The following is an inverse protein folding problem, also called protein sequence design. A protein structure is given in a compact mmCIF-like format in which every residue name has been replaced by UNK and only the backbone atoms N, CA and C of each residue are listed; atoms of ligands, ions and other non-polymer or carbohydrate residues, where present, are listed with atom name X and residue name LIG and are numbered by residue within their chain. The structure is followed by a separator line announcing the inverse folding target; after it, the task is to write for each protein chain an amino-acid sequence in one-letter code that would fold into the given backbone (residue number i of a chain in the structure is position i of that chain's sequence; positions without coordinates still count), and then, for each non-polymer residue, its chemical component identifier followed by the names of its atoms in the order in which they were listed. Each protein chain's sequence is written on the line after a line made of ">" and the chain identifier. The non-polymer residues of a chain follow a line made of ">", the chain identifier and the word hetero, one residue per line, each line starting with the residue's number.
data_IF_944797498611
#
_entry.id   IF_944797498611
#
_cell.length_a   1.000
_cell.length_b   1.000
_cell.length_c   1.000
_cell.angle_alpha   90.00
_cell.angle_beta   90.00
_cell.angle_gamma   90.00
#
_symmetry.space_group_name_H-M   'P 1'
#
loop_
_entity.id
_entity.type
_entity.pdbx_description
1 polymer ?
#
# COMPACT_ATOMS: atom_id res chain seq x y z
N UNK A 1 2.06 -21.19 40.21
CA UNK A 1 2.82 -21.85 38.69
C UNK A 1 3.10 -20.56 37.67
N UNK A 2 4.12 -20.68 37.08
CA UNK A 2 4.63 -19.57 36.23
C UNK A 2 4.53 -20.17 34.87
N UNK A 3 3.21 -19.98 34.18
CA UNK A 3 3.62 -19.97 32.70
C UNK A 3 4.43 -19.25 31.90
N UNK A 4 4.57 -19.27 30.83
CA UNK A 4 5.34 -18.49 29.93
C UNK A 4 4.81 -18.72 28.62
N UNK A 5 4.36 -17.85 27.75
CA UNK A 5 3.83 -18.38 26.03
C UNK A 5 4.57 -17.32 25.42
N UNK A 6 5.76 -17.99 24.43
CA UNK A 6 6.23 -17.15 23.60
C UNK A 6 5.75 -18.54 22.02
N UNK A 7 5.18 -17.17 21.04
CA UNK A 7 4.35 -17.39 19.85
C UNK A 7 5.63 -16.59 19.06
N UNK A 8 5.81 -17.08 18.13
CA UNK A 8 6.89 -16.87 16.85
C UNK A 8 6.52 -15.85 15.73
N UNK A 9 7.04 -14.95 15.60
CA UNK A 9 8.57 -15.08 15.45
C UNK A 9 8.97 -14.04 16.13
N UNK A 10 10.37 -13.94 16.81
CA UNK A 10 11.12 -13.36 17.43
C UNK A 10 11.57 -11.63 16.75
N UNK A 11 10.90 -10.59 16.38
CA UNK A 11 11.29 -9.33 16.09
C UNK A 11 11.99 -8.56 16.39
N UNK A 12 13.27 -7.94 16.02
CA UNK A 12 13.89 -7.04 16.67
C UNK A 12 13.38 -5.66 17.19
N UNK A 13 12.12 -5.52 16.30
CA UNK A 13 11.57 -4.34 16.42
C UNK A 13 10.28 -4.82 16.23
N UNK A 14 9.16 -3.90 16.88
CA UNK A 14 7.85 -4.21 17.00
C UNK A 14 7.16 -2.77 16.39
N UNK A 15 6.45 -2.13 15.56
CA UNK A 15 5.98 -3.23 14.30
C UNK A 15 7.12 -3.51 13.33
N UNK A 16 7.53 -4.86 12.84
CA UNK A 16 8.66 -4.96 12.03
C UNK A 16 8.22 -3.80 10.73
N UNK A 17 9.65 -4.14 10.12
CA UNK A 17 10.02 -3.09 9.20
C UNK A 17 9.06 -3.27 8.05
N UNK A 18 8.58 -4.55 7.79
CA UNK A 18 7.74 -4.63 6.51
C UNK A 18 6.52 -3.64 6.71
N UNK A 19 6.02 -3.97 8.03
CA UNK A 19 4.77 -2.85 8.80
C UNK A 19 5.07 -1.54 9.01
N UNK A 20 6.17 -0.96 9.33
CA UNK A 20 6.35 0.19 8.88
C UNK A 20 6.87 0.65 7.52
N UNK A 21 7.02 0.07 6.69
CA UNK A 21 7.10 0.35 5.43
C UNK A 21 5.86 0.34 4.70
N UNK A 22 4.94 -0.28 5.25
CA UNK A 22 3.33 -0.42 4.69
C UNK A 22 2.89 1.01 5.25
N UNK A 23 2.82 1.13 6.18
CA UNK A 23 2.41 2.69 7.34
C UNK A 23 3.36 3.45 7.14
N UNK A 24 3.25 4.21 5.83
CA UNK A 24 4.32 4.99 6.09
C UNK A 24 3.58 6.61 6.09
N UNK A 25 4.34 7.53 6.79
CA UNK A 25 3.97 8.73 7.34
C UNK A 25 3.73 8.45 8.79
N UNK A 26 3.64 7.33 9.39
CA UNK A 26 3.26 7.00 10.66
C UNK A 26 4.87 6.53 11.70
N UNK A 27 4.53 7.17 12.89
CA UNK A 27 6.07 6.66 13.39
C UNK A 27 5.64 5.86 14.92
N UNK A 28 6.16 4.73 15.01
CA UNK A 28 5.70 3.87 16.14
C UNK A 28 6.49 3.96 17.59
N UNK A 29 5.59 4.24 18.56
CA UNK A 29 6.79 4.70 20.01
C UNK A 29 7.42 3.40 20.37
N UNK A 30 7.96 3.60 22.09
CA UNK A 30 8.32 1.75 21.95
C UNK A 30 8.01 0.81 22.22
N UNK A 31 6.36 1.30 22.58
CA UNK A 31 5.30 -0.25 22.72
C UNK A 31 4.84 -0.59 21.77
N UNK A 32 5.20 0.36 20.47
CA UNK A 32 4.90 -0.23 19.11
C UNK A 32 3.03 0.48 18.62
N UNK A 33 2.78 1.41 19.74
CA UNK A 33 1.91 2.22 19.32
C UNK A 33 1.92 3.20 18.25
N UNK A 34 1.15 3.85 17.50
CA UNK A 34 1.39 4.69 16.04
C UNK A 34 0.86 6.05 16.42
N UNK A 35 1.72 6.75 16.44
CA UNK A 35 1.57 8.11 16.59
C UNK A 35 1.44 9.01 15.33
N UNK A 36 0.18 9.89 15.36
CA UNK A 36 -0.71 10.21 14.88
C UNK A 36 0.22 12.01 14.72
N UNK A 37 1.09 12.50 13.46
CA UNK A 37 1.63 13.99 13.61
C UNK A 37 0.24 14.75 12.88
N UNK A 38 -0.82 13.93 11.62
CA UNK A 38 -1.42 14.59 11.15
C UNK A 38 -3.30 14.37 11.60
N UNK A 39 -3.92 14.66 10.93
CA UNK A 39 -5.38 14.30 10.81
C UNK A 39 -5.06 12.91 10.81
N UNK A 40 -5.85 11.80 11.80
CA UNK A 40 -6.06 10.52 11.07
C UNK A 40 -6.74 10.27 9.42
N UNK A 41 -7.15 10.89 8.70
CA UNK A 41 -7.58 10.98 7.73
C UNK A 41 -6.52 11.55 6.70
N UNK A 42 -5.90 12.32 6.87
CA UNK A 42 -4.73 12.77 6.11
C UNK A 42 -3.33 11.76 6.45
N UNK A 43 -3.73 10.87 7.49
CA UNK A 43 -2.43 9.72 7.31
C UNK A 43 -3.12 8.55 6.48
N UNK A 44 -4.83 8.49 6.34
CA UNK A 44 -4.94 7.42 5.38
C UNK A 44 -4.95 7.48 3.91
N UNK A 45 -4.94 8.54 3.59
CA UNK A 45 -4.59 9.02 2.24
C UNK A 45 -3.69 8.90 1.70
N UNK A 46 -2.91 9.23 2.41
CA UNK A 46 -1.39 9.19 2.34
C UNK A 46 -0.76 7.66 2.46
N UNK A 47 -1.26 6.99 3.13
CA UNK A 47 -1.04 5.27 3.35
C UNK A 47 -1.55 4.76 2.30
N UNK A 48 -2.84 4.39 1.97
CA UNK A 48 -3.28 4.18 1.05
C UNK A 48 -2.78 4.59 -0.36
N UNK A 49 -2.86 5.46 -0.72
CA UNK A 49 -2.43 6.14 -1.88
C UNK A 49 -1.42 5.98 -2.55
N UNK A 50 0.11 5.61 -1.73
CA UNK A 50 1.43 5.27 -1.74
C UNK A 50 0.97 3.44 -2.07
N UNK A 51 0.26 3.25 -0.95
CA UNK A 51 0.11 1.29 -1.24
C UNK A 51 -0.14 0.92 -2.57
N UNK A 52 -1.72 1.66 -2.82
CA UNK A 52 -2.36 1.40 -4.35
C UNK A 52 -1.66 2.05 -5.71
N UNK A 53 -1.18 2.69 -5.49
CA UNK A 53 -0.33 3.31 -6.82
C UNK A 53 1.11 2.45 -6.85
N UNK A 54 1.56 1.64 -6.20
CA UNK A 54 2.68 0.11 -5.98
C UNK A 54 1.33 -0.57 -6.68
N UNK A 55 0.72 -0.85 -5.70
CA UNK A 55 -0.31 -2.19 -6.32
C UNK A 55 -0.72 -2.00 -7.30
N UNK A 56 -1.25 -0.77 -7.94
CA UNK A 56 -1.89 -1.15 -9.67
C UNK A 56 -0.69 -0.95 -10.90
N UNK A 57 0.21 -0.46 -9.99
CA UNK A 57 1.70 -0.17 -10.62
C UNK A 57 1.43 0.95 -11.81
N UNK A 58 0.85 1.82 -11.07
CA UNK A 58 0.39 3.42 -12.33
C UNK A 58 -0.06 4.10 -11.26
N UNK A 59 -0.34 5.81 -11.97
CA UNK A 59 -0.78 6.52 -10.91
C UNK A 59 -2.34 6.10 -11.15
N UNK A 60 -3.02 6.85 -9.92
CA UNK A 60 -4.07 6.51 -9.69
C UNK A 60 -4.69 7.30 -10.03
N UNK A 61 -6.03 6.84 -11.17
CA UNK A 61 -6.66 7.96 -12.00
C UNK A 61 -7.85 8.24 -10.94
N UNK A 62 -8.20 9.81 -11.40
CA UNK A 62 -9.27 10.50 -10.55
C UNK A 62 -10.61 10.23 -9.90
N UNK A 63 -10.44 10.01 -8.58
CA UNK A 63 -11.47 9.39 -7.60
C UNK A 63 -11.30 7.96 -7.22
N UNK A 64 -10.21 7.33 -8.00
CA UNK A 64 -9.81 5.97 -7.31
C UNK A 64 -9.42 5.96 -6.37
N UNK A 65 -8.43 7.09 -5.33
CA UNK A 65 -8.21 7.17 -4.05
C UNK A 65 -9.60 6.68 -3.22
N UNK A 66 -10.52 8.04 -3.19
CA UNK A 66 -11.71 8.22 -2.80
C UNK A 66 -12.37 7.07 -2.23
N UNK A 67 -12.71 6.37 -3.74
CA UNK A 67 -13.10 5.02 -3.46
C UNK A 67 -12.74 3.81 -2.64
N UNK A 68 -12.03 3.62 -2.17
CA UNK A 68 -10.62 3.08 -1.00
C UNK A 68 -10.93 4.03 0.42
N UNK A 69 -10.94 4.91 0.40
CA UNK A 69 -11.34 5.78 1.66
C UNK A 69 -12.31 6.67 2.64
N UNK A 70 -13.27 6.57 1.89
CA UNK A 70 -14.45 6.87 1.23
C UNK A 70 -14.78 6.19 2.67
N UNK A 71 -15.30 4.77 3.06
CA UNK A 71 -15.24 3.81 3.86
C UNK A 71 -15.12 3.93 5.25
N UNK A 72 -13.92 5.09 5.29
CA UNK A 72 -12.73 4.74 6.66
C UNK A 72 -13.68 5.67 7.86
N UNK A 73 -13.79 7.02 7.65
CA UNK A 73 -14.41 7.49 8.43
C UNK A 73 -15.56 7.54 9.43
N UNK A 74 -16.68 6.62 8.91
CA UNK A 74 -17.48 5.63 9.96
C UNK A 74 -16.74 4.73 10.70
N UNK A 75 -15.49 3.92 10.04
CA UNK A 75 -15.25 2.94 11.02
C UNK A 75 -14.48 3.74 12.21
N UNK A 76 -13.27 4.90 11.97
CA UNK A 76 -12.74 5.38 13.08
C UNK A 76 -13.89 6.02 14.19
N UNK A 77 -15.31 6.67 13.41
CA UNK A 77 -16.55 6.90 14.69
C UNK A 77 -16.79 5.68 15.17
N UNK A 78 -16.63 5.16 15.00
CA UNK A 78 -17.28 3.02 15.54
C UNK A 78 -16.19 2.89 16.87
N UNK A 79 -15.05 3.58 16.63
CA UNK A 79 -13.98 3.44 17.86
C UNK A 79 -12.68 2.84 17.31
N UNK A 80 -12.74 2.32 16.08
CA UNK A 80 -11.76 1.41 15.57
C UNK A 80 -10.34 2.19 15.62
N UNK A 81 -8.84 1.54 15.82
CA UNK A 81 -7.90 2.19 15.62
C UNK A 81 -7.40 2.59 13.89
N UNK A 82 -6.70 3.84 13.86
CA UNK A 82 -6.32 3.76 12.33
C UNK A 82 -5.71 2.61 11.65
N UNK A 83 -4.64 1.71 11.82
CA UNK A 83 -4.37 1.03 11.62
C UNK A 83 -5.22 -0.37 11.05
N UNK A 84 -6.48 -0.67 11.84
CA UNK A 84 -7.51 -1.69 11.31
C UNK A 84 -8.59 -0.87 10.16
N UNK A 85 -8.74 0.42 10.15
CA UNK A 85 -9.83 1.22 9.59
C UNK A 85 -8.53 1.09 7.99
N UNK A 86 -7.19 1.25 8.07
CA UNK A 86 -6.64 1.27 7.02
C UNK A 86 -6.62 -0.28 6.58
N UNK A 87 -6.11 -1.23 7.01
CA UNK A 87 -6.36 -2.41 6.75
C UNK A 87 -7.40 -2.94 6.15
N UNK A 88 -8.80 -2.71 5.85
CA UNK A 88 -9.82 -2.54 5.58
C UNK A 88 -9.54 -1.70 3.86
N UNK A 89 -9.03 -1.09 3.41
CA UNK A 89 -8.91 -0.25 2.75
C UNK A 89 -7.54 -0.74 1.63
N UNK A 90 -6.20 -1.23 2.28
CA UNK A 90 -5.83 -2.10 1.54
C UNK A 90 -5.90 -3.37 1.50
N UNK A 91 -7.33 -4.04 1.75
CA UNK A 91 -7.42 -5.33 1.53
C UNK A 91 -8.47 -5.01 0.23
N UNK A 92 -8.98 -4.08 0.14
CA UNK A 92 -9.98 -3.61 -0.94
C UNK A 92 -8.99 -3.14 -1.95
N UNK A 93 -7.90 -2.69 -1.97
CA UNK A 93 -6.93 -2.50 -3.03
C UNK A 93 -6.20 -4.13 -3.27
N UNK A 94 -6.21 -4.96 -2.36
CA UNK A 94 -5.74 -6.53 -2.98
C UNK A 94 -6.61 -7.25 -3.71
N UNK A 95 -8.22 -6.87 -3.79
CA UNK A 95 -9.15 -7.44 -3.90
C UNK A 95 -9.40 -6.75 -5.27
N UNK A 96 -9.34 -6.01 -5.74
CA UNK A 96 -9.74 -4.98 -6.86
C UNK A 96 -9.04 -5.85 -8.39
N UNK A 97 -9.89 -5.62 -9.36
CA UNK A 97 -9.70 -5.82 -10.43
C UNK A 97 -8.08 -5.17 -10.94
N UNK A 98 -7.98 -4.02 -10.90
CA UNK A 98 -7.15 -3.19 -11.11
C UNK A 98 -5.48 -3.88 -10.49
N UNK A 99 -5.83 -4.66 -9.05
CA UNK A 99 -5.08 -5.09 -8.45
C UNK A 99 -4.45 -6.58 -9.33
N UNK A 100 -5.71 -7.65 -9.48
CA UNK A 100 -5.68 -8.95 -9.61
C UNK A 100 -5.35 -9.18 -10.76
N UNK A 101 -5.36 -8.20 -11.61
CA UNK A 101 -5.64 -8.81 -13.65
C UNK A 101 -4.14 -7.54 -13.83
N UNK A 102 -2.88 -7.64 -14.41
CA UNK A 102 -2.66 -7.09 -15.38
C UNK A 102 -3.14 -6.20 -16.46
N UNK A 103 -3.31 -5.00 -16.27
CA UNK A 103 -3.75 -4.18 -17.21
C UNK A 103 -2.98 -4.36 -18.72
N UNK A 104 -3.80 -3.64 -19.33
CA UNK A 104 -2.68 -4.00 -21.10
C UNK A 104 -3.64 -4.63 -22.23
N UNK A 105 -4.98 -4.63 -22.57
CA UNK A 105 -5.44 -5.52 -23.80
C UNK A 105 -4.27 -5.70 -24.85
N UNK A 106 -4.65 -6.29 -25.82
CA UNK A 106 -3.96 -6.09 -26.98
C UNK A 106 -3.84 -5.18 -27.58
N UNK A 107 -2.91 -4.39 -27.95
CA UNK A 107 -2.96 -2.67 -28.39
C UNK A 107 -1.17 -1.87 -28.09
N UNK A 108 -1.12 -0.97 -28.67
CA UNK A 108 -0.15 -0.04 -27.70
C UNK A 108 -0.14 -0.32 -26.51
N UNK A 109 1.13 -0.69 -25.72
CA UNK A 109 1.54 -0.51 -24.41
C UNK A 109 1.30 0.75 -24.06
N UNK A 110 0.88 1.54 -22.44
CA UNK A 110 1.82 3.07 -22.44
C UNK A 110 3.14 2.39 -21.44
N UNK A 111 3.69 3.15 -20.81
CA UNK A 111 5.06 3.28 -20.25
C UNK A 111 4.86 2.11 -19.09
N UNK A 112 3.27 2.69 -18.38
CA UNK A 112 3.10 1.98 -17.05
C UNK A 112 3.41 0.46 -17.42
N UNK A 113 2.18 -0.04 -18.47
CA UNK A 113 2.15 -1.46 -18.60
C UNK A 113 3.20 -2.12 -19.22
N UNK A 114 4.22 -1.20 -19.93
CA UNK A 114 5.67 -1.85 -20.58
C UNK A 114 6.59 -2.28 -19.42
N UNK A 115 6.49 -1.13 -18.40
CA UNK A 115 7.56 -1.31 -17.21
C UNK A 115 6.87 -2.45 -16.31
N UNK A 116 5.61 -2.59 -16.04
CA UNK A 116 4.51 -3.86 -15.56
C UNK A 116 5.46 -5.00 -15.93
N UNK A 117 5.07 -5.20 -17.22
CA UNK A 117 5.34 -6.12 -18.34
C UNK A 117 6.96 -6.76 -18.48
N UNK A 118 7.55 -6.06 -17.81
CA UNK A 118 8.92 -6.06 -18.17
C UNK A 118 9.53 -6.43 -16.66
N UNK A 119 9.50 -6.27 -15.79
CA UNK A 119 9.62 -6.35 -14.12
C UNK A 119 8.68 -7.76 -14.24
N UNK A 120 7.43 -7.69 -14.51
CA UNK A 120 6.91 -9.58 -14.30
C UNK A 120 7.72 -10.39 -15.10
N UNK A 121 8.52 -10.26 -16.51
CA UNK A 121 9.11 -10.77 -17.23
C UNK A 121 10.43 -11.62 -16.67
N UNK A 122 11.06 -10.19 -16.04
CA UNK A 122 12.80 -10.10 -15.61
C UNK A 122 12.76 -10.96 -14.38
N UNK A 123 11.89 -10.53 -13.06
CA UNK A 123 11.89 -11.21 -11.87
C UNK A 123 10.64 -11.50 -11.04
N UNK A 124 9.55 -11.62 -11.78
CA UNK A 124 8.20 -11.82 -11.04
C UNK A 124 7.70 -10.64 -9.82
N UNK A 125 7.95 -9.76 -10.31
CA UNK A 125 7.51 -8.36 -8.70
C UNK A 125 7.31 -7.50 -9.97
N UNK A 126 6.46 -6.46 -8.93
CA UNK A 126 6.23 -5.21 -9.58
C UNK A 126 7.39 -4.35 -9.99
N UNK A 127 7.35 -3.65 -10.71
CA UNK A 127 8.75 -2.32 -11.50
C UNK A 127 9.06 -2.05 -9.98
N UNK A 128 10.46 -1.64 -10.44
CA UNK A 128 11.26 -1.09 -9.34
C UNK A 128 11.23 0.36 -9.50
N UNK A 129 11.95 1.34 -8.59
CA UNK A 129 11.74 2.55 -8.02
C UNK A 129 12.34 3.49 -10.06
N UNK A 130 13.53 2.68 -10.27
CA UNK A 130 14.07 3.33 -12.01
C UNK A 130 13.06 2.90 -12.90
N UNK A 131 12.07 1.80 -13.17
CA UNK A 131 11.40 1.80 -13.99
C UNK A 131 9.89 2.61 -13.66
N UNK A 132 9.83 2.87 -12.60
CA UNK A 132 8.62 3.81 -12.50
C UNK A 132 8.75 5.14 -12.62
N UNK A 133 10.25 5.53 -12.37
CA UNK A 133 10.94 6.98 -12.92
C UNK A 133 10.83 7.05 -14.62
N UNK A 134 11.28 5.89 -15.51
CA UNK A 134 11.29 6.22 -16.38
C UNK A 134 9.98 5.83 -16.76
N UNK A 135 8.44 4.88 -16.22
CA UNK A 135 7.71 5.31 -16.69
C UNK A 135 6.41 6.83 -17.06
N UNK A 136 7.14 7.27 -15.57
CA UNK A 136 6.43 8.64 -15.85
C UNK A 136 7.16 10.13 -16.40
N UNK A 137 8.27 9.53 -16.50
CA UNK A 137 9.13 10.43 -17.49
C UNK A 137 8.51 10.17 -19.02
N UNK A 138 7.69 9.29 -19.22
CA UNK A 138 7.12 8.95 -21.18
C UNK A 138 8.33 8.40 -21.97
N UNK A 139 9.44 7.37 -21.03
CA UNK A 139 11.01 7.20 -21.58
C UNK A 139 11.15 5.87 -21.57
N UNK A 140 10.12 4.97 -20.79
CA UNK A 140 10.07 3.48 -21.28
C UNK A 140 9.82 2.68 -22.37
N UNK A 141 10.99 2.54 -23.19
CA UNK A 141 11.09 2.44 -24.64
C UNK A 141 11.50 0.95 -25.02
#
# INVERSE_FOLDING_TARGET
>A
MKSMSIDGPLFDSWPPRSTRALLSGIEFDEQGEPQLTQTPHDHMIEIVGQFATRAFRRPLGPGELESYVSSLPPLLADGQSLVDAVRVSLRAVLSSPAFLYQAGGPGTLDDYELATRLSYFLWRSMPDQELFDLADAGSCR
#
